data_IF_527896416331
#
_entry.id   IF_527896416331
#
_cell.length_a   1.000
_cell.length_b   1.000
_cell.length_c   1.000
_cell.angle_alpha   90.00
_cell.angle_beta   90.00
_cell.angle_gamma   90.00
#
_symmetry.space_group_name_H-M   'P 1'
#
loop_
_entity.id
_entity.type
_entity.pdbx_description
1 polymer ?
#
# COMPACT_ATOMS: atom_id res chain seq x y z
N UNK A 1 -46.66 52.90 45.70
CA UNK A 1 -48.02 52.21 44.80
C UNK A 1 -47.23 50.77 44.59
N UNK A 2 -48.55 50.17 44.76
CA UNK A 2 -48.45 48.57 44.86
C UNK A 2 -47.82 48.31 43.08
N UNK A 3 -48.04 48.82 41.99
CA UNK A 3 -47.61 49.30 40.56
C UNK A 3 -46.19 49.20 41.12
N UNK A 4 -45.11 50.23 41.50
CA UNK A 4 -43.99 50.50 41.84
C UNK A 4 -43.25 48.93 42.46
N UNK A 5 -43.60 48.45 43.29
CA UNK A 5 -43.12 47.19 44.13
C UNK A 5 -42.59 46.05 42.93
N UNK A 6 -44.23 45.79 42.69
CA UNK A 6 -44.34 45.40 41.48
C UNK A 6 -43.15 44.87 40.62
N UNK A 7 -42.92 46.37 39.84
CA UNK A 7 -41.92 46.95 38.74
C UNK A 7 -40.42 46.46 39.55
N UNK A 8 -40.29 46.89 40.39
CA UNK A 8 -38.73 46.34 41.05
C UNK A 8 -38.55 44.66 40.88
N UNK A 9 -39.84 44.33 41.45
CA UNK A 9 -39.71 42.83 41.75
C UNK A 9 -39.31 42.38 40.14
N UNK A 10 -40.46 42.61 39.28
CA UNK A 10 -40.00 42.34 37.90
C UNK A 10 -39.03 42.67 37.02
N UNK A 11 -38.17 43.56 37.67
CA UNK A 11 -36.53 43.83 37.56
C UNK A 11 -36.08 42.75 37.73
N UNK A 12 -35.71 42.98 39.15
CA UNK A 12 -34.86 41.37 39.95
C UNK A 12 -35.37 40.50 39.50
N UNK A 13 -36.28 40.03 39.21
CA UNK A 13 -36.53 38.92 38.11
C UNK A 13 -35.92 38.02 37.11
N UNK A 14 -35.61 39.72 36.40
CA UNK A 14 -35.77 39.45 34.98
C UNK A 14 -33.67 39.46 35.01
N UNK A 15 -33.27 40.29 35.97
CA UNK A 15 -31.83 40.35 35.67
C UNK A 15 -31.05 38.87 36.50
N UNK A 16 -32.49 37.52 37.24
CA UNK A 16 -31.98 36.78 37.85
C UNK A 16 -32.25 35.93 36.58
N UNK A 17 -32.84 35.76 35.82
CA UNK A 17 -33.23 34.97 34.99
C UNK A 17 -31.81 35.35 33.88
N UNK A 18 -31.30 36.76 33.22
CA UNK A 18 -30.51 36.93 32.32
C UNK A 18 -28.91 36.23 32.88
N UNK A 19 -28.99 36.34 34.04
CA UNK A 19 -27.67 35.81 34.81
C UNK A 19 -27.70 34.57 34.40
N UNK A 20 -28.75 33.70 34.90
CA UNK A 20 -28.55 32.27 34.63
C UNK A 20 -28.57 32.07 33.46
N UNK A 21 -29.14 32.59 32.50
CA UNK A 21 -29.14 32.31 30.77
C UNK A 21 -27.85 32.59 30.40
N UNK A 22 -26.96 33.52 30.90
CA UNK A 22 -25.95 33.51 30.71
C UNK A 22 -24.96 32.83 31.37
N UNK A 23 -24.78 32.11 32.64
CA UNK A 23 -24.58 30.74 33.56
C UNK A 23 -24.64 29.70 32.41
N UNK A 24 -25.71 29.19 31.93
CA UNK A 24 -25.77 28.39 30.84
C UNK A 24 -25.95 27.86 29.83
N UNK A 25 -25.19 29.59 28.95
CA UNK A 25 -24.71 29.38 27.60
C UNK A 25 -23.37 29.67 28.30
N UNK A 26 -22.45 29.75 28.92
CA UNK A 26 -21.41 29.79 29.76
C UNK A 26 -20.68 27.95 29.59
N UNK A 27 -21.78 27.26 30.68
CA UNK A 27 -21.23 25.76 31.11
C UNK A 27 -21.76 25.43 29.02
N UNK A 28 -22.61 25.25 28.65
CA UNK A 28 -22.72 24.63 27.52
C UNK A 28 -21.63 25.16 26.41
N UNK A 29 -20.80 26.22 26.65
CA UNK A 29 -19.78 26.20 25.78
C UNK A 29 -18.36 25.98 26.21
N UNK A 30 -18.16 25.86 27.61
CA UNK A 30 -17.35 24.71 28.07
C UNK A 30 -17.14 23.58 28.32
N UNK A 31 -18.44 22.88 28.12
CA UNK A 31 -18.39 21.51 27.47
C UNK A 31 -18.28 21.73 26.41
N UNK A 32 -18.88 22.03 25.37
CA UNK A 32 -18.46 22.20 23.98
C UNK A 32 -16.93 22.61 23.73
N UNK A 33 -16.19 23.06 24.43
CA UNK A 33 -14.63 22.97 24.52
C UNK A 33 -14.05 22.10 24.75
N UNK A 34 -14.67 21.34 25.80
CA UNK A 34 -13.95 19.87 26.15
C UNK A 34 -14.37 19.35 25.26
N UNK A 35 -15.15 18.63 24.84
CA UNK A 35 -15.63 17.63 23.45
C UNK A 35 -14.74 18.29 22.29
N UNK A 36 -14.62 19.51 21.80
CA UNK A 36 -13.49 19.23 20.72
C UNK A 36 -12.11 18.94 21.10
N UNK A 37 -11.91 19.64 22.40
CA UNK A 37 -10.39 19.43 22.38
C UNK A 37 -9.71 17.33 22.10
N UNK A 38 -11.60 17.21 23.15
CA UNK A 38 -11.16 15.04 23.23
C UNK A 38 -10.95 14.67 21.87
N UNK A 39 -12.00 15.17 20.80
CA UNK A 39 -11.90 14.90 19.20
C UNK A 39 -10.39 15.59 19.01
N UNK A 40 -10.02 16.24 19.18
CA UNK A 40 -9.22 17.11 18.46
C UNK A 40 -7.64 16.00 19.02
N UNK A 41 -7.59 15.26 20.11
CA UNK A 41 -6.61 14.49 20.98
C UNK A 41 -6.85 13.49 20.16
N UNK A 42 -7.61 12.72 20.03
CA UNK A 42 -8.08 11.19 19.32
C UNK A 42 -7.81 11.28 18.33
N UNK A 43 -7.95 12.68 17.28
CA UNK A 43 -8.03 12.31 15.77
C UNK A 43 -5.97 12.70 15.54
N UNK A 44 -5.22 13.57 16.63
CA UNK A 44 -3.93 13.53 16.81
C UNK A 44 -3.36 11.91 17.23
N UNK A 45 -4.10 11.26 17.64
CA UNK A 45 -3.41 9.47 18.34
C UNK A 45 -3.96 8.84 16.92
N UNK A 46 -4.45 8.91 16.44
CA UNK A 46 -5.34 8.10 15.50
C UNK A 46 -4.11 7.80 14.46
N UNK A 47 -3.47 9.63 14.09
CA UNK A 47 -2.91 9.87 13.13
C UNK A 47 -1.37 9.34 13.31
N UNK A 48 -1.16 9.07 15.13
CA UNK A 48 -0.21 8.57 15.10
C UNK A 48 0.57 7.55 14.81
N UNK A 49 -1.09 6.30 15.59
CA UNK A 49 -1.13 5.08 15.35
C UNK A 49 -1.29 4.64 14.28
N UNK A 50 -1.80 5.38 13.11
CA UNK A 50 -1.75 4.85 11.40
C UNK A 50 -0.47 4.77 10.85
N UNK A 51 0.85 6.05 11.49
CA UNK A 51 1.95 6.31 10.96
C UNK A 51 2.88 5.02 11.59
N UNK A 52 2.96 4.65 12.93
CA UNK A 52 3.62 3.57 13.42
C UNK A 52 3.32 2.29 12.69
N UNK A 53 1.87 2.40 12.71
CA UNK A 53 1.21 0.76 11.77
C UNK A 53 1.90 1.17 10.86
N UNK A 54 1.99 1.68 9.44
CA UNK A 54 2.38 1.86 8.22
C UNK A 54 3.89 1.72 8.05
N UNK A 55 4.93 2.11 9.42
CA UNK A 55 5.98 2.27 9.70
C UNK A 55 6.52 0.65 9.86
N UNK A 56 5.47 -0.18 10.97
CA UNK A 56 5.95 -1.51 11.38
C UNK A 56 5.18 -2.17 9.45
N UNK A 57 4.36 -1.82 9.13
CA UNK A 57 3.99 -2.45 7.67
C UNK A 57 5.35 -2.45 6.62
N UNK A 58 5.75 -1.28 6.33
CA UNK A 58 6.81 -1.27 5.77
C UNK A 58 8.20 -2.00 6.25
N UNK A 59 8.39 -2.34 7.64
CA UNK A 59 9.59 -3.13 8.15
C UNK A 59 9.04 -4.86 7.88
N UNK A 60 7.76 -5.09 8.23
CA UNK A 60 7.16 -6.62 7.53
C UNK A 60 7.11 -6.78 6.43
N UNK A 61 7.34 -6.30 5.00
CA UNK A 61 7.31 -5.98 3.69
C UNK A 61 8.31 -6.03 3.81
N UNK A 62 9.52 -5.02 3.84
CA UNK A 62 10.47 -5.00 3.61
C UNK A 62 11.77 -6.78 3.65
N UNK A 63 11.17 -7.64 5.09
CA UNK A 63 11.30 -8.66 5.53
C UNK A 63 10.74 -10.04 4.31
N UNK A 64 8.98 -9.69 4.33
CA UNK A 64 8.54 -10.26 3.34
C UNK A 64 8.72 -9.84 1.49
N UNK A 65 9.23 -8.64 1.52
CA UNK A 65 9.73 -9.21 -0.37
C UNK A 65 10.96 -9.85 -0.14
N UNK A 66 10.18 -11.27 -1.03
CA UNK A 66 11.79 -11.76 -1.42
C UNK A 66 12.48 -11.00 -2.00
N UNK A 67 14.01 -11.12 -1.31
CA UNK A 67 15.37 -11.18 -1.75
C UNK A 67 15.04 -11.71 -3.36
N UNK A 68 14.25 -11.27 -4.42
CA UNK A 68 13.92 -11.53 -5.45
C UNK A 68 15.44 -11.40 -6.54
N UNK A 69 16.62 -12.03 -5.57
CA UNK A 69 17.61 -12.98 -6.04
C UNK A 69 16.99 -12.76 -7.73
N UNK A 70 17.93 -12.03 -8.71
CA UNK A 70 18.01 -12.02 -10.05
C UNK A 70 18.18 -13.60 -10.90
N UNK A 71 18.72 -14.28 -10.02
CA UNK A 71 18.72 -15.73 -10.08
C UNK A 71 17.48 -16.62 -10.42
N UNK A 72 16.03 -16.07 -9.76
CA UNK A 72 15.12 -16.93 -9.87
C UNK A 72 14.25 -16.49 -11.13
N UNK A 73 14.41 -15.44 -11.67
CA UNK A 73 13.29 -14.59 -12.69
C UNK A 73 13.96 -15.75 -14.11
N UNK A 74 15.18 -15.95 -14.34
CA UNK A 74 16.16 -17.02 -15.27
C UNK A 74 15.28 -18.02 -15.41
N UNK A 75 14.80 -18.62 -14.62
CA UNK A 75 14.54 -20.40 -14.42
C UNK A 75 13.18 -20.36 -15.33
N UNK A 76 12.22 -19.07 -15.23
CA UNK A 76 11.12 -19.13 -15.76
C UNK A 76 10.69 -18.67 -17.30
N UNK A 77 11.94 -18.26 -17.93
CA UNK A 77 11.64 -17.25 -19.75
C UNK A 77 12.52 -18.17 -20.28
N UNK A 78 12.01 -18.01 -21.64
CA UNK A 78 12.99 -18.45 -22.98
C UNK A 78 13.89 -17.27 -23.22
N UNK A 79 15.39 -18.10 -23.31
CA UNK A 79 16.73 -17.18 -22.92
C UNK A 79 16.62 -16.44 -24.43
N UNK A 80 15.97 -16.40 -25.48
CA UNK A 80 15.24 -15.95 -26.81
C UNK A 80 14.65 -14.98 -26.96
N UNK A 81 13.13 -15.72 -27.08
CA UNK A 81 12.25 -14.45 -27.06
C UNK A 81 11.68 -14.28 -25.73
N UNK A 82 12.23 -14.17 -24.47
CA UNK A 82 11.93 -13.26 -23.30
C UNK A 82 10.28 -14.24 -22.87
N UNK A 83 9.67 -14.67 -23.62
CA UNK A 83 8.60 -15.13 -23.42
C UNK A 83 8.76 -16.31 -21.74
N UNK A 84 7.63 -16.26 -21.22
CA UNK A 84 6.59 -17.09 -19.91
C UNK A 84 6.89 -18.45 -20.08
N UNK A 85 7.50 -19.54 -19.94
CA UNK A 85 6.98 -20.83 -20.12
C UNK A 85 5.78 -21.06 -19.34
N UNK A 86 4.85 -21.39 -19.47
CA UNK A 86 3.55 -21.46 -18.95
C UNK A 86 3.68 -22.88 -18.53
N UNK A 87 3.00 -22.95 -17.12
CA UNK A 87 3.18 -24.23 -16.61
C UNK A 87 3.21 -25.83 -17.38
N UNK A 88 2.65 -25.39 -18.44
CA UNK A 88 2.20 -27.19 -18.91
C UNK A 88 3.49 -26.53 -19.97
N UNK A 89 4.26 -25.85 -20.48
CA UNK A 89 4.89 -25.50 -21.58
C UNK A 89 6.36 -26.27 -21.46
N UNK A 90 6.91 -27.36 -22.36
CA UNK A 90 8.13 -28.21 -22.53
C UNK A 90 9.05 -26.75 -22.52
N UNK A 91 10.45 -27.31 -21.57
CA UNK A 91 11.36 -26.51 -21.33
C UNK A 91 12.69 -27.18 -22.35
N UNK A 92 13.32 -26.62 -23.21
CA UNK A 92 14.61 -27.18 -24.21
C UNK A 92 15.79 -27.09 -22.94
N UNK A 93 16.71 -27.13 -23.09
CA UNK A 93 18.07 -26.47 -22.99
C UNK A 93 18.70 -26.57 -24.10
N UNK A 94 19.77 -25.61 -24.01
CA UNK A 94 20.53 -25.36 -25.44
C UNK A 94 21.94 -26.43 -25.19
N UNK A 95 22.11 -26.79 -25.83
CA UNK A 95 23.76 -27.94 -25.89
C UNK A 95 24.78 -26.93 -25.61
N UNK A 96 25.14 -25.80 -25.87
CA UNK A 96 26.29 -25.07 -26.55
C UNK A 96 25.84 -24.05 -25.14
N UNK A 97 25.13 -23.10 -25.49
CA UNK A 97 25.23 -22.04 -24.34
C UNK A 97 24.16 -22.57 -22.64
N UNK A 98 24.08 -23.24 -22.77
CA UNK A 98 23.18 -24.29 -21.55
C UNK A 98 21.70 -23.25 -21.33
N UNK A 99 21.13 -22.26 -22.04
CA UNK A 99 20.20 -21.52 -21.98
C UNK A 99 18.43 -22.40 -22.20
N UNK A 100 17.70 -22.22 -21.28
CA UNK A 100 16.23 -22.47 -21.68
C UNK A 100 15.74 -21.37 -22.43
N UNK A 101 15.13 -22.90 -23.20
CA UNK A 101 14.71 -22.05 -24.73
C UNK A 101 13.24 -22.69 -25.06
N UNK A 102 12.07 -21.86 -25.50
CA UNK A 102 10.82 -22.58 -25.99
C UNK A 102 11.15 -23.62 -27.43
N UNK A 103 10.40 -24.52 -27.47
CA UNK A 103 10.17 -25.21 -29.06
C UNK A 103 10.12 -24.11 -30.04
N UNK A 104 9.70 -23.31 -30.28
CA UNK A 104 9.86 -21.97 -31.52
C UNK A 104 11.61 -21.32 -31.50
N UNK A 105 12.00 -20.97 -30.51
CA UNK A 105 13.21 -20.44 -30.22
C UNK A 105 14.50 -21.79 -30.28
N UNK A 106 14.60 -23.18 -30.69
CA UNK A 106 15.08 -24.17 -30.76
C UNK A 106 15.28 -25.21 -32.03
N UNK A 107 16.37 -25.67 -32.80
CA UNK A 107 16.11 -26.86 -33.31
C UNK A 107 16.71 -28.04 -32.90
N UNK A 108 15.95 -29.19 -33.41
CA UNK A 108 16.67 -30.47 -32.73
C UNK A 108 17.70 -30.92 -33.92
N UNK A 109 18.87 -31.10 -33.25
CA UNK A 109 20.12 -31.71 -34.01
C UNK A 109 19.86 -32.70 -34.03
N UNK A 110 20.16 -33.59 -34.73
CA UNK A 110 19.24 -35.45 -34.26
C UNK A 110 20.46 -36.02 -34.35
N UNK A 111 20.82 -36.81 -33.09
CA UNK A 111 21.87 -37.58 -32.89
C UNK A 111 22.68 -36.57 -31.50
N UNK A 112 22.11 -35.63 -31.15
CA UNK A 112 23.17 -34.14 -30.77
C UNK A 112 22.80 -33.53 -29.63
N UNK A 113 21.52 -33.72 -29.45
CA UNK A 113 20.46 -33.04 -28.90
C UNK A 113 19.82 -31.49 -29.48
N UNK A 114 19.65 -30.41 -28.55
CA UNK A 114 18.60 -29.62 -28.91
C UNK A 114 19.79 -28.17 -28.78
N UNK A 115 19.31 -27.16 -29.61
CA UNK A 115 20.09 -25.82 -29.95
C UNK A 115 19.22 -25.14 -30.10
N UNK A 116 19.95 -24.08 -29.27
CA UNK A 116 19.20 -22.66 -29.59
C UNK A 116 19.27 -21.99 -31.13
N UNK A 117 18.26 -21.04 -32.06
CA UNK A 117 18.16 -20.82 -33.27
C UNK A 117 19.83 -20.10 -33.00
N UNK A 118 19.79 -19.31 -32.68
CA UNK A 118 21.09 -18.54 -32.24
C UNK A 118 22.70 -19.44 -32.36
N UNK A 119 22.92 -20.06 -31.77
CA UNK A 119 23.74 -20.94 -31.33
C UNK A 119 23.81 -22.10 -32.79
N UNK A 120 23.05 -22.54 -33.09
CA UNK A 120 22.75 -23.23 -34.46
C UNK A 120 22.93 -22.06 -35.94
N UNK A 121 22.92 -21.19 -35.86
CA UNK A 121 23.02 -19.78 -36.93
C UNK A 121 25.03 -20.16 -36.43
N UNK A 122 25.22 -19.61 -35.44
CA UNK A 122 26.78 -19.49 -35.35
C UNK A 122 27.44 -20.86 -35.64
N UNK A 123 27.06 -21.49 -35.56
CA UNK A 123 28.07 -22.90 -35.90
C UNK A 123 27.68 -23.50 -37.35
N UNK A 124 26.81 -23.47 -37.59
CA UNK A 124 26.71 -23.00 -39.27
C UNK A 124 27.73 -22.07 -40.08
N UNK A 125 27.47 -20.46 -39.26
CA UNK A 125 28.82 -19.85 -40.31
C UNK A 125 29.89 -19.99 -39.85
N UNK A 126 30.43 -20.85 -39.43
CA UNK A 126 31.69 -21.52 -39.39
C UNK A 126 32.14 -23.37 -40.46
N UNK A 127 31.46 -23.28 -41.05
CA UNK A 127 31.06 -24.60 -41.46
C UNK A 127 31.07 -24.17 -42.87
N UNK A 128 31.33 -22.75 -43.53
CA UNK A 128 31.27 -22.37 -44.87
C UNK A 128 32.81 -21.36 -45.07
#
# INVERSE_FOLDING_TARGET
>A
TRARQDGERWALALQRAQREALEREATRGAEQARQQELIRDMKERLLELLREKDALWQKTEGINTPMTSLATHSAGLCTRCRKDFRLLSRRYSCRLCQGKVCHTCSVDVSKQGRCCLLCYQQGHSQAT
#
